data_IF_528516109198
#
_entry.id   IF_528516109198
#
_cell.length_a   1.000
_cell.length_b   1.000
_cell.length_c   1.000
_cell.angle_alpha   90.00
_cell.angle_beta   90.00
_cell.angle_gamma   90.00
#
_symmetry.space_group_name_H-M   'P 1'
#
loop_
_entity.id
_entity.type
_entity.pdbx_description
1 polymer ?
#
# COMPACT_ATOMS: atom_id res chain seq x y z
N UNK A 1 -13.86 -3.40 6.72
CA UNK A 1 -12.95 -3.11 6.53
C UNK A 1 -11.42 -2.81 6.98
N UNK A 2 -10.23 -3.22 6.21
CA UNK A 2 -9.55 -2.93 7.39
C UNK A 2 -8.41 -2.16 6.59
N UNK A 3 -7.28 -1.39 7.52
CA UNK A 3 -6.64 0.15 6.86
C UNK A 3 -6.13 -0.36 5.12
N UNK A 4 -5.74 -1.61 5.55
CA UNK A 4 -4.74 -1.97 4.41
C UNK A 4 -5.66 -2.23 2.99
N UNK A 5 -7.18 -2.80 3.58
CA UNK A 5 -8.31 -2.97 2.04
C UNK A 5 -8.44 -1.41 1.41
N UNK A 6 -8.62 -0.46 2.71
CA UNK A 6 -9.05 0.56 2.33
C UNK A 6 -7.56 1.61 1.36
N UNK A 7 -6.78 1.42 1.25
CA UNK A 7 -5.27 1.26 1.02
C UNK A 7 -5.46 1.50 -0.57
N UNK A 8 -5.53 0.27 -0.78
CA UNK A 8 -5.88 -0.84 -2.29
C UNK A 8 -6.95 -0.16 -2.88
N UNK A 9 -8.13 0.19 -2.77
CA UNK A 9 -9.21 0.39 -3.17
C UNK A 9 -9.09 1.86 -3.26
N UNK A 10 -8.49 2.57 -2.75
CA UNK A 10 -8.38 4.36 -3.01
C UNK A 10 -7.38 4.27 -3.91
N UNK A 11 -6.15 3.28 -4.26
CA UNK A 11 -5.12 3.71 -5.61
C UNK A 11 -5.71 2.89 -6.31
N UNK A 12 -6.24 1.41 -6.67
CA UNK A 12 -7.28 1.08 -7.45
C UNK A 12 -8.48 2.30 -8.38
N UNK A 13 -8.83 2.99 -7.50
CA UNK A 13 -9.90 3.87 -7.92
C UNK A 13 -9.65 5.23 -8.30
N UNK A 14 -7.72 5.10 -8.68
CA UNK A 14 -6.99 6.15 -8.97
C UNK A 14 -5.94 5.69 -10.09
N UNK A 15 -6.23 4.18 -10.59
CA UNK A 15 -5.91 3.72 -11.40
C UNK A 15 -4.57 3.36 -11.90
N UNK A 16 -4.03 3.56 -10.52
CA UNK A 16 -2.72 3.51 -10.02
C UNK A 16 -2.02 2.04 -9.68
N UNK A 17 -1.03 1.31 -10.57
CA UNK A 17 -0.26 0.21 -9.82
C UNK A 17 0.21 0.32 -8.04
N UNK A 18 0.79 -1.18 -7.77
CA UNK A 18 1.76 -0.51 -6.14
C UNK A 18 3.30 0.32 -6.89
N UNK A 19 3.41 0.07 -8.11
CA UNK A 19 4.55 0.78 -8.02
C UNK A 19 4.48 2.36 -8.05
N UNK A 20 3.41 2.91 -8.46
CA UNK A 20 3.07 4.41 -9.01
C UNK A 20 2.96 4.77 -7.48
N UNK A 21 2.23 3.87 -6.62
CA UNK A 21 2.10 4.54 -5.49
C UNK A 21 3.04 4.85 -4.64
N UNK A 22 4.30 3.61 -4.92
CA UNK A 22 5.49 3.36 -3.97
C UNK A 22 6.50 4.98 -4.55
N UNK A 23 6.29 4.91 -5.62
CA UNK A 23 7.28 6.25 -6.27
C UNK A 23 6.48 7.45 -6.00
N UNK A 24 5.11 7.87 -6.26
CA UNK A 24 4.76 8.78 -5.72
C UNK A 24 4.89 9.36 -4.08
N UNK A 25 4.82 7.79 -3.31
CA UNK A 25 5.51 8.39 -1.78
C UNK A 25 6.91 8.63 -1.29
N UNK A 26 8.09 7.72 -2.54
CA UNK A 26 9.07 7.95 -2.62
C UNK A 26 9.65 7.03 -1.43
N UNK A 27 8.20 5.43 -1.07
CA UNK A 27 8.76 4.17 -0.71
C UNK A 27 9.03 2.71 -1.60
N UNK A 28 9.65 1.98 -1.02
CA UNK A 28 9.52 0.73 -1.40
C UNK A 28 8.09 0.05 -2.24
N UNK A 29 8.03 -0.73 -3.09
CA UNK A 29 6.80 -1.30 -4.12
C UNK A 29 6.49 -2.37 -2.62
N UNK A 30 7.38 -3.39 -1.56
CA UNK A 30 7.06 -4.27 -1.26
C UNK A 30 6.50 -3.51 -0.05
N UNK A 31 7.01 -2.49 0.43
CA UNK A 31 6.51 -1.76 1.76
C UNK A 31 4.98 -1.26 1.20
N UNK A 32 4.13 -0.90 0.30
CA UNK A 32 3.06 -0.43 -0.30
C UNK A 32 2.41 -2.13 -0.21
N UNK A 33 2.92 -2.58 -0.62
CA UNK A 33 2.15 -4.27 -0.70
C UNK A 33 1.69 -5.18 0.86
N UNK A 34 3.38 -4.86 2.00
CA UNK A 34 2.89 -5.07 3.10
C UNK A 34 2.01 -3.94 4.34
N UNK A 35 1.57 -2.82 3.54
CA UNK A 35 0.70 -2.45 3.93
C UNK A 35 -0.78 -2.92 3.48
N UNK A 36 -0.72 -2.96 2.54
CA UNK A 36 -2.36 -3.01 1.55
C UNK A 36 -2.60 -4.89 2.13
N UNK A 37 -1.72 -5.55 2.60
CA UNK A 37 -1.80 -7.02 3.12
C UNK A 37 -2.30 -7.28 4.54
N UNK A 38 -1.81 -5.84 5.44
CA UNK A 38 -1.56 -5.99 6.94
C UNK A 38 -0.47 -6.58 6.86
N UNK A 39 0.27 -6.58 6.61
CA UNK A 39 1.72 -7.43 6.70
C UNK A 39 2.51 -6.28 7.51
N UNK A 40 2.35 -5.18 7.71
CA UNK A 40 3.51 -4.70 8.65
C UNK A 40 3.18 -4.66 10.27
N UNK A 41 4.28 -6.03 10.19
CA UNK A 41 4.51 -5.60 11.74
C UNK A 41 5.62 -4.63 12.16
N UNK A 42 5.28 -4.04 12.97
CA UNK A 42 5.95 -3.21 13.83
C UNK A 42 6.75 -3.59 15.29
N UNK A 43 7.93 -3.72 14.99
CA UNK A 43 8.58 -4.93 15.63
C UNK A 43 8.22 -4.29 17.46
N UNK A 44 8.26 -5.91 17.70
CA UNK A 44 8.18 -5.91 19.43
C UNK A 44 9.31 -5.14 19.75
#
# INVERSE_FOLDING_TARGET
MTFGQRVRELREKRGLTQRELADALAVSVSYISKVENEKLHFGD
#
